data_IF_118017739566
#
_entry.id   IF_118017739566
#
_cell.length_a   1.000
_cell.length_b   1.000
_cell.length_c   1.000
_cell.angle_alpha   90.00
_cell.angle_beta   90.00
_cell.angle_gamma   90.00
#
_symmetry.space_group_name_H-M   'P 1'
#
loop_
_entity.id
_entity.type
_entity.pdbx_description
1 polymer ?
#
# COMPACT_ATOMS: atom_id res chain seq x y z
N UNK A 1 11.16 17.55 -16.72
CA UNK A 1 10.49 17.76 -15.95
C UNK A 1 11.14 16.61 -14.38
N UNK A 2 11.29 17.43 -13.64
CA UNK A 2 12.13 16.83 -12.36
C UNK A 2 11.08 15.77 -12.03
N UNK A 3 11.31 14.36 -11.55
CA UNK A 3 10.24 13.85 -10.61
C UNK A 3 10.78 13.65 -9.08
N UNK A 4 9.95 13.72 -8.23
CA UNK A 4 10.02 14.25 -7.21
C UNK A 4 9.84 12.89 -6.54
N UNK A 5 10.05 12.83 -4.54
CA UNK A 5 9.69 11.42 -3.99
C UNK A 5 7.94 12.02 -3.52
N UNK A 6 7.30 13.13 -3.84
CA UNK A 6 6.02 13.03 -3.85
C UNK A 6 5.27 12.78 -5.23
N UNK A 7 5.56 12.38 -6.18
CA UNK A 7 5.35 11.41 -7.56
C UNK A 7 5.67 10.27 -6.83
N UNK A 8 6.12 9.44 -6.32
CA UNK A 8 6.13 8.55 -5.72
C UNK A 8 5.18 7.50 -4.76
N UNK A 9 5.03 9.16 -3.94
CA UNK A 9 4.17 8.13 -2.79
C UNK A 9 2.76 8.89 -3.73
N UNK A 10 2.35 9.80 -4.87
CA UNK A 10 1.17 9.51 -5.31
C UNK A 10 1.16 8.05 -5.86
N UNK A 11 1.96 7.75 -6.76
CA UNK A 11 1.44 5.84 -6.82
C UNK A 11 1.59 5.09 -6.09
N UNK A 12 2.07 5.04 -4.88
CA UNK A 12 1.32 4.50 -3.77
C UNK A 12 0.13 4.58 -3.33
N UNK A 13 -0.40 6.13 -3.19
CA UNK A 13 -1.63 6.18 -3.04
C UNK A 13 -2.92 5.52 -4.19
N UNK A 14 -2.08 5.66 -5.41
CA UNK A 14 -3.09 5.52 -5.99
C UNK A 14 -3.21 4.00 -5.99
N UNK A 15 -2.30 2.62 -5.73
CA UNK A 15 -2.45 1.75 -5.21
C UNK A 15 -3.17 1.65 -4.53
N UNK A 16 -3.67 2.42 -3.21
CA UNK A 16 -4.35 2.46 -1.77
C UNK A 16 -5.97 2.91 -2.45
N UNK A 17 -5.48 3.20 -3.47
CA UNK A 17 -7.28 3.91 -4.21
C UNK A 17 -7.62 2.83 -5.14
N UNK A 18 -6.55 1.99 -5.71
CA UNK A 18 -7.29 0.57 -5.98
C UNK A 18 -7.57 -0.58 -5.61
N UNK A 19 -6.72 -0.70 -4.47
CA UNK A 19 -7.24 -1.63 -3.33
C UNK A 19 -8.79 -1.37 -2.62
N UNK A 20 -9.05 -0.32 -2.51
CA UNK A 20 -10.25 0.27 -1.95
C UNK A 20 -11.12 -0.24 -2.80
N UNK A 21 -11.33 0.27 -4.51
CA UNK A 21 -12.28 -0.34 -5.07
C UNK A 21 -12.64 -1.96 -4.92
N UNK A 22 -11.38 -2.70 -4.86
CA UNK A 22 -11.43 -3.95 -4.21
C UNK A 22 -12.82 -4.34 -3.70
N UNK A 23 -12.26 -3.76 -2.10
CA UNK A 23 -13.40 -3.90 -1.44
C UNK A 23 -14.82 -3.39 -1.44
N UNK A 24 -14.32 -2.58 -2.46
CA UNK A 24 -16.42 -1.87 -2.58
C UNK A 24 -17.17 -3.37 -3.22
N UNK A 25 -16.16 -3.88 -4.23
CA UNK A 25 -16.43 -4.98 -5.18
C UNK A 25 -16.87 -6.19 -4.39
N UNK A 26 -16.16 -6.34 -3.18
CA UNK A 26 -16.29 -7.38 -2.33
C UNK A 26 -17.62 -7.27 -1.46
N UNK A 27 -17.87 -5.94 -1.15
CA UNK A 27 -18.78 -5.76 -0.66
C UNK A 27 -20.16 -5.61 -1.48
N UNK A 28 -20.05 -5.28 -2.99
CA UNK A 28 -21.41 -5.91 -3.47
C UNK A 28 -21.72 -7.11 -3.66
N UNK A 29 -20.49 -8.26 -4.01
CA UNK A 29 -20.88 -9.41 -4.01
C UNK A 29 -21.64 -9.92 -2.63
N UNK A 30 -21.32 -8.86 -1.67
CA UNK A 30 -22.00 -10.09 -0.18
C UNK A 30 -23.32 -8.89 -0.39
N UNK A 31 -23.88 -7.70 -0.68
CA UNK A 31 -24.99 -7.02 -0.59
C UNK A 31 -26.30 -8.36 0.08
N UNK A 32 -26.28 -9.35 -0.85
CA UNK A 32 -27.75 -10.24 -0.70
C UNK A 32 -27.42 -11.32 -0.33
N UNK A 33 -25.70 -11.86 1.02
CA UNK A 33 -25.45 -13.03 1.39
C UNK A 33 -25.00 -12.85 3.05
N UNK A 34 -24.13 -13.59 3.62
CA UNK A 34 -23.97 -13.29 4.88
C UNK A 34 -23.35 -12.14 5.39
N UNK A 35 -23.99 -11.24 6.16
CA UNK A 35 -23.76 -9.92 6.81
C UNK A 35 -22.37 -9.76 7.08
N UNK A 36 -21.87 -11.04 7.67
CA UNK A 36 -20.72 -10.63 8.14
C UNK A 36 -19.66 -10.27 8.14
N UNK A 37 -19.02 -11.29 6.42
CA UNK A 37 -18.46 -10.57 5.37
C UNK A 37 -18.47 -9.00 5.05
N UNK A 38 -19.76 -8.57 4.62
CA UNK A 38 -19.97 -7.20 4.32
C UNK A 38 -19.58 -6.22 4.96
N UNK A 39 -19.78 -6.75 6.45
CA UNK A 39 -19.96 -6.03 7.72
C UNK A 39 -17.77 -5.64 7.98
N UNK A 40 -17.58 -7.13 7.93
CA UNK A 40 -16.26 -6.53 7.87
C UNK A 40 -14.98 -5.98 6.94
N UNK A 41 -15.84 -6.16 5.61
CA UNK A 41 -14.98 -5.56 4.28
C UNK A 41 -15.64 -4.39 4.35
N UNK A 42 -16.64 -3.80 5.52
CA UNK A 42 -16.91 -1.92 5.45
C UNK A 42 -15.78 -1.45 6.54
N UNK A 43 -15.39 -2.55 7.29
CA UNK A 43 -14.72 -2.12 8.83
C UNK A 43 -12.84 -1.79 8.04
N UNK A 44 -12.97 -2.74 6.71
CA UNK A 44 -11.36 -2.26 6.28
C UNK A 44 -11.50 -1.22 4.98
N UNK A 45 -12.33 -1.30 4.29
CA UNK A 45 -12.84 -0.01 3.69
C UNK A 45 -12.20 1.29 4.36
N UNK A 46 -12.80 1.23 5.68
CA UNK A 46 -12.74 2.36 6.59
C UNK A 46 -11.42 2.92 7.01
N UNK A 47 -10.43 1.78 7.39
CA UNK A 47 -9.27 1.60 7.66
C UNK A 47 -8.56 1.87 6.43
N UNK A 48 -8.73 1.36 5.00
CA UNK A 48 -7.99 1.63 4.31
C UNK A 48 -7.92 3.09 3.52
N UNK A 49 -9.01 3.99 3.99
CA UNK A 49 -9.75 5.58 3.58
C UNK A 49 -8.20 5.85 4.62
N UNK A 50 -8.46 5.81 5.87
CA UNK A 50 -7.38 6.57 7.14
C UNK A 50 -6.18 6.52 6.70
N UNK A 51 -5.58 5.05 5.82
CA UNK A 51 -4.79 4.87 5.51
C UNK A 51 -4.02 5.51 4.41
N UNK A 52 -4.61 5.91 3.16
CA UNK A 52 -4.76 6.73 2.60
C UNK A 52 -4.77 8.29 2.52
N UNK A 53 -5.49 8.93 4.03
CA UNK A 53 -5.08 9.93 4.63
C UNK A 53 -4.16 10.19 5.22
N UNK A 54 -2.94 9.13 5.89
CA UNK A 54 -1.88 9.30 6.33
C UNK A 54 -1.03 9.29 5.34
N UNK A 55 -1.14 9.36 3.94
CA UNK A 55 -0.33 9.01 2.34
C UNK A 55 0.00 10.80 1.99
N UNK A 56 -1.23 10.93 2.35
CA UNK A 56 -1.35 12.39 1.80
C UNK A 56 -1.16 13.28 2.24
N UNK A 57 -1.42 13.22 4.09
CA UNK A 57 -0.48 14.11 4.78
C UNK A 57 0.99 14.26 4.69
N UNK A 58 1.90 12.88 4.27
CA UNK A 58 3.18 12.85 4.68
C UNK A 58 3.65 13.08 3.18
N UNK A 59 2.28 13.42 2.02
CA UNK A 59 2.95 14.12 0.51
C UNK A 59 2.62 15.48 0.95
N UNK A 60 1.73 15.93 1.90
CA UNK A 60 1.77 17.55 1.75
C UNK A 60 3.46 17.59 2.90
N UNK A 61 3.65 16.96 3.79
CA UNK A 61 4.93 16.97 4.63
C UNK A 61 5.89 17.09 4.10
N UNK A 62 5.96 16.85 2.93
CA UNK A 62 7.45 16.93 1.77
C UNK A 62 7.76 18.15 1.22
N UNK A 63 6.64 19.36 1.19
CA UNK A 63 6.81 20.21 0.58
C UNK A 63 8.10 21.10 0.69
N UNK A 64 8.43 21.75 -0.67
CA UNK A 64 9.85 22.63 -0.10
C UNK A 64 11.38 21.63 -0.17
N UNK A 65 11.99 22.31 0.90
CA UNK A 65 13.69 21.51 0.33
C UNK A 65 13.44 19.84 1.04
N UNK A 66 12.31 19.38 1.55
CA UNK A 66 12.33 17.94 1.75
C UNK A 66 11.84 17.05 0.61
N UNK A 67 11.32 17.85 -0.58
CA UNK A 67 10.63 16.67 -1.53
C UNK A 67 12.16 16.96 -2.87
N UNK A 68 12.61 15.25 -2.01
CA UNK A 68 13.88 15.44 -2.85
C UNK A 68 13.64 15.22 -4.26
N UNK A 69 14.57 14.65 -5.55
CA UNK A 69 14.31 14.87 -6.63
C UNK A 69 15.36 13.48 -6.86
N UNK A 70 14.40 12.59 -7.27
CA UNK A 70 14.74 11.17 -7.86
C UNK A 70 15.14 11.16 -9.05
N UNK A 71 16.18 10.48 -9.77
CA UNK A 71 16.89 10.45 -11.00
C UNK A 71 16.09 9.88 -12.24
N UNK A 72 15.95 10.18 -13.19
CA UNK A 72 14.99 9.65 -14.34
C UNK A 72 14.97 8.43 -14.58
N UNK A 73 16.53 7.84 -14.49
CA UNK A 73 16.00 6.09 -15.05
C UNK A 73 15.88 5.47 -13.68
N UNK A 74 16.36 5.98 -12.11
CA UNK A 74 15.82 5.12 -10.86
C UNK A 74 13.99 5.71 -11.44
N UNK A 75 13.55 6.52 -11.05
CA UNK A 75 12.35 6.84 -11.09
C UNK A 75 11.23 5.95 -12.10
N UNK A 76 11.60 5.83 -13.49
CA UNK A 76 11.56 4.90 -14.54
C UNK A 76 11.14 3.87 -13.99
N UNK A 77 12.39 2.79 -13.59
CA UNK A 77 12.43 1.80 -12.77
C UNK A 77 11.38 1.39 -11.86
N UNK A 78 11.65 1.99 -10.67
CA UNK A 78 10.43 1.76 -9.96
C UNK A 78 8.65 2.04 -10.23
N UNK A 79 8.37 2.96 -11.25
CA UNK A 79 7.42 3.54 -11.88
C UNK A 79 7.04 2.24 -12.65
N UNK A 80 7.71 1.55 -13.64
CA UNK A 80 7.45 0.05 -13.86
C UNK A 80 6.82 -0.91 -13.17
N UNK A 81 7.74 -1.02 -12.10
CA UNK A 81 7.84 -1.73 -11.05
C UNK A 81 6.25 -1.76 -10.27
N UNK A 82 6.19 -0.31 -10.07
CA UNK A 82 4.41 0.05 -9.51
C UNK A 82 3.23 -0.23 -10.59
N UNK A 83 3.39 -0.13 -12.07
CA UNK A 83 2.64 -0.48 -12.87
C UNK A 83 2.47 -2.32 -12.68
N UNK A 84 3.45 -2.59 -12.92
CA UNK A 84 3.39 -4.38 -13.15
C UNK A 84 2.57 -4.28 -11.75
N UNK A 85 2.81 -4.21 -10.53
CA UNK A 85 2.05 -4.43 -9.70
C UNK A 85 0.37 -4.89 -9.73
N UNK A 86 0.56 -3.12 -9.71
CA UNK A 86 -1.12 -2.75 -10.15
C UNK A 86 -1.94 -3.43 -10.92
N UNK A 87 -1.12 -3.65 -12.18
CA UNK A 87 -1.93 -4.73 -13.03
C UNK A 87 -2.45 -6.06 -12.52
N UNK A 88 -1.85 -6.83 -11.91
CA UNK A 88 -2.09 -8.03 -11.52
C UNK A 88 -3.27 -7.83 -9.80
N UNK A 89 -3.64 -6.33 -9.72
CA UNK A 89 -4.48 -6.34 -8.20
C UNK A 89 -5.67 -7.04 -9.23
N UNK A 90 -6.12 -7.92 -8.83
CA UNK A 90 -7.75 -8.74 -8.85
C UNK A 90 -8.56 -8.71 -7.51
N UNK A 91 -9.99 -8.68 -8.12
CA UNK A 91 -10.45 -9.32 -7.00
C UNK A 91 -10.54 -10.63 -6.70
N UNK A 92 -10.32 -10.79 -5.79
CA UNK A 92 -10.37 -12.05 -5.23
C UNK A 92 -11.38 -13.25 -5.04
N UNK A 93 -11.72 -14.51 -5.07
CA UNK A 93 -12.96 -15.23 -5.07
C UNK A 93 -12.78 -15.15 -3.04
N UNK A 94 -13.62 -14.25 -2.68
CA UNK A 94 -13.87 -14.39 -0.68
C UNK A 94 -15.66 -15.34 -1.04
N UNK A 95 -15.16 -16.60 -0.08
CA UNK A 95 -16.86 -17.32 0.33
C UNK A 95 -17.04 -16.84 1.70
N UNK A 96 -15.65 -17.04 2.00
CA UNK A 96 -16.10 -16.20 3.67
C UNK A 96 -15.33 -15.36 4.47
N UNK A 97 -15.12 -15.26 5.57
CA UNK A 97 -14.65 -14.10 6.40
C UNK A 97 -12.86 -14.48 6.76
N UNK A 98 -12.93 -16.11 6.72
CA UNK A 98 -11.47 -15.88 6.09
C UNK A 98 -10.43 -15.69 5.16
N UNK A 99 -11.34 -16.32 3.98
CA UNK A 99 -10.92 -15.72 2.78
C UNK A 99 -10.35 -14.43 2.40
N UNK A 100 -11.27 -13.64 3.44
CA UNK A 100 -11.66 -12.13 3.41
C UNK A 100 -9.87 -11.61 3.97
N UNK A 101 -9.29 -12.77 5.19
CA UNK A 101 -8.56 -11.81 6.44
C UNK A 101 -7.44 -12.42 5.36
N UNK A 102 -7.25 -13.36 4.65
CA UNK A 102 -6.22 -14.33 4.59
C UNK A 102 -5.86 -13.16 3.47
N UNK A 103 -6.55 -13.09 2.50
CA UNK A 103 -6.42 -12.26 1.14
C UNK A 103 -5.61 -10.76 1.55
N UNK A 104 -6.57 -9.98 2.66
CA UNK A 104 -6.06 -8.83 3.08
C UNK A 104 -4.44 -8.57 3.70
N UNK A 105 -4.17 -9.74 4.84
CA UNK A 105 -2.74 -10.28 5.18
C UNK A 105 -1.81 -10.92 4.10
N UNK A 106 -2.03 -11.29 2.79
CA UNK A 106 -1.62 -11.56 1.53
C UNK A 106 -0.86 -10.36 1.32
N UNK A 107 -2.01 -9.51 0.75
CA UNK A 107 -1.97 -8.09 -0.33
C UNK A 107 -1.05 -7.45 0.40
N UNK A 108 -1.20 -7.07 1.78
CA UNK A 108 -0.43 -5.89 2.69
C UNK A 108 1.41 -6.68 2.61
N UNK A 109 1.49 -8.25 2.92
CA UNK A 109 2.57 -8.26 2.82
C UNK A 109 3.47 -8.16 1.57
N UNK A 110 2.52 -8.23 0.25
CA UNK A 110 3.16 -8.22 -1.36
C UNK A 110 3.57 -6.43 -1.42
N UNK A 111 2.38 -6.17 -1.00
CA UNK A 111 2.80 -4.21 -0.80
C UNK A 111 4.31 -4.12 -0.01
N UNK A 112 4.60 -5.10 1.15
CA UNK A 112 5.42 -4.41 2.29
C UNK A 112 6.66 -4.98 0.96
N UNK A 113 7.14 -5.68 0.16
CA UNK A 113 7.87 -6.74 -0.20
C UNK A 113 7.60 -5.67 -1.60
N UNK A 114 6.95 -4.89 -2.31
CA UNK A 114 7.29 -4.16 -3.45
C UNK A 114 7.81 -2.56 -2.73
N UNK A 115 7.29 -2.15 -1.75
CA UNK A 115 7.87 -0.97 -0.97
C UNK A 115 9.51 -0.81 -0.83
N UNK A 116 9.76 -2.20 -0.54
CA UNK A 116 11.04 -2.89 -0.23
C UNK A 116 12.08 -2.60 -1.57
N UNK A 117 11.43 -3.62 -2.88
CA UNK A 117 11.70 -3.46 -3.61
C UNK A 117 12.63 -2.21 -4.20
N UNK A 118 11.52 -0.93 -4.37
CA UNK A 118 11.17 0.08 -4.54
C UNK A 118 12.09 0.60 -4.20
N UNK A 119 12.68 0.36 -2.90
CA UNK A 119 13.43 1.29 -1.78
C UNK A 119 14.86 0.95 -2.07
N UNK A 120 15.00 -0.36 -2.45
CA UNK A 120 16.33 -0.65 -3.04
C UNK A 120 16.79 -0.33 -3.99
N UNK A 121 15.75 -0.43 -4.98
CA UNK A 121 15.96 0.27 -5.92
C UNK A 121 16.08 1.82 -6.41
N UNK A 122 16.12 2.41 -5.46
CA UNK A 122 16.00 4.56 -5.03
C UNK A 122 17.70 4.40 -4.58
N UNK A 123 18.38 3.07 -4.23
CA UNK A 123 19.52 3.29 -3.67
C UNK A 123 20.63 3.04 -4.66
N UNK A 124 21.30 3.94 -5.20
CA UNK A 124 22.87 3.72 -5.84
C UNK A 124 23.95 3.50 -4.95
N UNK A 125 24.30 3.97 -4.09
CA UNK A 125 25.02 3.56 -3.09
C UNK A 125 24.54 3.48 -1.59
N UNK A 126 25.79 2.81 -0.83
CA UNK A 126 25.59 2.61 0.63
C UNK A 126 25.61 3.87 1.25
N UNK A 127 25.51 5.21 0.97
CA UNK A 127 25.81 6.11 1.82
C UNK A 127 24.28 7.09 1.48
N UNK A 128 23.52 6.58 0.41
CA UNK A 128 22.41 6.83 -0.10
C UNK A 128 21.15 6.41 1.70
N UNK A 129 21.83 5.48 2.29
CA UNK A 129 20.71 4.76 3.72
C UNK A 129 20.39 6.44 4.70
N UNK A 130 21.10 7.47 4.40
CA UNK A 130 20.72 8.76 5.07
C UNK A 130 20.46 9.99 4.27
N UNK A 131 20.04 9.51 3.16
CA UNK A 131 19.16 10.83 1.96
C UNK A 131 17.69 10.31 2.67
N UNK A 132 16.61 11.68 1.89
CA UNK A 132 15.85 11.71 2.97
C UNK A 132 14.90 10.72 1.97
N UNK A 133 14.81 10.23 0.56
CA UNK A 133 14.10 9.31 0.41
C UNK A 133 14.15 7.78 0.83
N UNK A 134 14.97 7.03 1.92
CA UNK A 134 15.59 6.28 2.25
C UNK A 134 14.80 6.26 3.27
N UNK A 135 14.82 7.42 4.51
CA UNK A 135 13.83 7.60 5.31
C UNK A 135 12.23 8.24 4.77
N UNK A 136 12.18 8.40 4.36
CA UNK A 136 10.50 8.50 3.63
C UNK A 136 10.16 7.29 3.52
N UNK A 137 10.93 6.20 2.54
CA UNK A 137 9.93 4.71 2.13
C UNK A 137 10.40 4.34 3.39
N UNK A 138 11.53 4.60 4.09
CA UNK A 138 11.28 3.41 5.52
C UNK A 138 9.63 4.15 6.53
N UNK A 139 9.59 5.06 6.69
CA UNK A 139 8.54 5.65 7.17
C UNK A 139 7.44 4.83 6.71
N UNK A 140 7.14 4.85 5.47
CA UNK A 140 5.95 3.89 4.49
C UNK A 140 5.95 2.79 4.41
N UNK A 141 7.28 2.00 4.86
CA UNK A 141 7.11 0.45 4.86
C UNK A 141 7.02 0.52 6.60
N UNK A 142 7.52 0.86 7.02
CA UNK A 142 7.03 0.89 8.63
C UNK A 142 5.54 1.22 9.18
N UNK A 143 5.18 2.12 8.47
CA UNK A 143 3.35 2.23 8.31
C UNK A 143 2.50 0.81 7.81
N UNK A 144 2.85 0.70 6.72
CA UNK A 144 2.32 -1.05 5.97
C UNK A 144 2.33 -2.33 7.20
N UNK A 145 3.85 -2.01 7.69
CA UNK A 145 3.95 -2.99 8.47
C UNK A 145 3.13 -3.42 9.84
N UNK A 146 2.46 -1.76 10.28
CA UNK A 146 1.84 -1.61 11.63
C UNK A 146 0.33 -2.51 10.96
N UNK A 147 0.15 -2.29 9.46
CA UNK A 147 -1.05 -1.86 8.87
C UNK A 147 -1.62 -3.72 8.68
N UNK A 148 -0.27 -4.19 8.01
CA UNK A 148 -0.28 -5.97 8.12
C UNK A 148 -0.53 -6.41 9.24
N UNK A 149 0.20 -5.81 10.37
CA UNK A 149 0.04 -7.13 12.01
C UNK A 149 -1.42 -6.85 12.34
N UNK A 150 -1.90 -5.40 12.20
CA UNK A 150 -3.52 -4.90 12.62
C UNK A 150 -4.16 -6.24 12.21
N UNK A 151 -4.02 -6.66 11.01
CA UNK A 151 -5.01 -7.46 9.90
C UNK A 151 -4.30 -8.92 10.92
N UNK A 152 -3.32 -9.10 10.44
CA UNK A 152 -2.47 -10.40 10.95
C UNK A 152 -3.40 -10.73 12.02
N UNK A 153 -3.47 -10.24 13.26
CA UNK A 153 -4.66 -10.33 14.21
C UNK A 153 -5.70 -10.68 14.47
N UNK A 154 -6.67 -10.15 13.55
CA UNK A 154 -7.40 -10.80 13.02
C UNK A 154 -7.61 -12.52 12.26
N UNK A 155 -6.57 -12.59 12.12
CA UNK A 155 -6.73 -14.58 11.55
C UNK A 155 -6.98 -14.98 12.97
N UNK A 156 -8.21 -15.41 13.12
CA UNK A 156 -8.35 -15.98 14.33
C UNK A 156 -7.14 -17.51 14.81
N UNK A 157 -7.26 -17.14 15.93
CA UNK A 157 -5.87 -17.80 16.29
C UNK A 157 -6.62 -19.96 16.02
N UNK A 158 -5.92 -20.26 15.28
CA UNK A 158 -6.10 -21.53 15.35
C UNK A 158 -5.36 -22.57 16.65
N UNK A 159 -6.29 -22.49 17.40
CA UNK A 159 -6.19 -23.38 18.58
C UNK A 159 -7.05 -24.36 18.69
#
# INVERSE_FOLDING_TARGET
MNYMISDLIQKIIDIERDILEIYKEIQCMFENKPKVVGIIARAIEKEEQAHIGYYERLKEELQGDLNEVIDFYLYDKVSKLIYEFRSHLLVPKIDNVQDLIEYIVELKKNIISLLIDVQGRLLEKLDDINNNIYKVMSRIIKEEEKHEKMFEQLVVHKK
#
